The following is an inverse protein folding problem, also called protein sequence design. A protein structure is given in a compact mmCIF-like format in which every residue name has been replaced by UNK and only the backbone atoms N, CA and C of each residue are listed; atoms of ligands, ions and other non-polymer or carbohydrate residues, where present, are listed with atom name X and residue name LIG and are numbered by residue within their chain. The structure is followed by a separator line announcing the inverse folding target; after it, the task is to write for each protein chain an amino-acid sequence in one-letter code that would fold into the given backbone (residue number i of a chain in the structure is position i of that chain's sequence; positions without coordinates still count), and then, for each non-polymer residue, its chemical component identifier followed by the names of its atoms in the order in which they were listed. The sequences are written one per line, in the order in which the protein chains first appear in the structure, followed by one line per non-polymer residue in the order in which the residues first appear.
data_IF_168325646018
#
_entry.id   IF_168325646018
#
_cell.length_a   1.000
_cell.length_b   1.000
_cell.length_c   1.000
_cell.angle_alpha   90.00
_cell.angle_beta   90.00
_cell.angle_gamma   90.00
#
_symmetry.space_group_name_H-M   'P 1'
#
loop_
_entity.id
_entity.type
_entity.pdbx_description
1 polymer ?
#
# COMPACT_ATOMS: atom_id res chain seq x y z
N UNK A 1 -12.62 -26.03 -1.07
CA UNK A 1 -11.04 -25.91 -1.41
C UNK A 1 -11.23 -25.66 0.63
N UNK A 2 -9.67 -26.46 0.76
CA UNK A 2 -9.32 -25.94 2.32
C UNK A 2 -7.85 -25.01 2.32
N UNK A 3 -7.66 -24.59 1.22
CA UNK A 3 -6.35 -23.57 0.97
C UNK A 3 -6.69 -22.89 1.68
N UNK A 4 -6.00 -22.15 2.33
CA UNK A 4 -5.97 -20.47 2.69
C UNK A 4 -5.38 -19.86 2.53
N UNK A 5 -5.97 -18.25 2.10
CA UNK A 5 -5.18 -17.23 1.29
C UNK A 5 -4.95 -16.37 1.73
N UNK A 6 -3.47 -15.55 2.06
CA UNK A 6 -3.81 -14.07 2.92
C UNK A 6 -3.19 -13.21 1.88
N UNK A 7 -3.54 -11.91 1.58
CA UNK A 7 -3.27 -10.86 1.05
C UNK A 7 -2.86 -9.60 1.65
N UNK A 8 -1.85 -8.99 1.14
CA UNK A 8 -1.02 -8.32 2.24
C UNK A 8 -0.73 -7.26 0.92
N UNK A 9 -0.86 -5.76 0.95
CA UNK A 9 -0.73 -4.98 0.14
C UNK A 9 -0.29 -3.68 1.11
N UNK A 10 0.72 -3.21 0.33
CA UNK A 10 0.85 -1.97 0.82
C UNK A 10 1.48 -0.89 -0.18
N UNK A 11 1.69 0.26 0.26
CA UNK A 11 1.84 1.23 -1.15
C UNK A 11 3.51 1.57 -1.25
N UNK A 12 4.27 1.65 -2.21
CA UNK A 12 5.51 1.41 -2.30
C UNK A 12 5.88 2.78 -3.27
N UNK A 13 7.31 3.62 -3.26
CA UNK A 13 7.08 4.12 -4.20
C UNK A 13 8.26 3.81 -4.92
N UNK A 14 9.05 3.24 -4.94
CA UNK A 14 9.97 2.66 -5.84
C UNK A 14 10.20 0.76 -5.67
N UNK A 15 10.89 0.01 -6.39
CA UNK A 15 11.33 -1.14 -6.60
C UNK A 15 11.91 -1.57 -5.33
N UNK A 16 12.88 -1.08 -4.60
CA UNK A 16 13.64 -1.62 -3.45
C UNK A 16 12.65 -1.53 -2.21
N UNK A 17 11.43 -0.58 -2.20
CA UNK A 17 10.36 -0.50 -1.25
C UNK A 17 9.69 -1.66 -1.22
N UNK A 18 9.09 -2.35 -2.99
CA UNK A 18 8.33 -3.17 -2.68
C UNK A 18 9.30 -4.92 -3.15
N UNK A 19 10.42 -4.70 -3.04
CA UNK A 19 11.23 -6.11 -2.96
C UNK A 19 11.15 -6.49 -1.19
N UNK A 20 11.33 -5.17 -0.52
CA UNK A 20 11.22 -5.18 0.90
C UNK A 20 10.15 -5.60 1.34
N UNK A 21 9.52 -5.18 1.28
CA UNK A 21 7.82 -5.61 1.72
C UNK A 21 7.92 -7.24 1.30
N UNK A 22 7.90 -7.57 0.46
CA UNK A 22 7.95 -9.14 -0.27
C UNK A 22 9.24 -9.39 0.50
N UNK A 23 10.01 -9.49 0.58
CA UNK A 23 10.97 -10.28 1.54
C UNK A 23 10.49 -10.50 2.59
N UNK A 24 10.05 -9.21 3.28
CA UNK A 24 9.31 -9.25 5.15
C UNK A 24 8.28 -10.45 5.54
N UNK A 25 7.24 -10.07 3.94
CA UNK A 25 6.30 -11.12 4.15
C UNK A 25 6.57 -12.41 4.09
N UNK A 26 8.07 -12.71 3.05
CA UNK A 26 8.30 -14.08 3.17
C UNK A 26 8.37 -14.69 4.00
N UNK A 27 9.39 -13.85 4.87
CA UNK A 27 9.64 -14.19 6.61
C UNK A 27 8.93 -14.46 7.64
N UNK A 28 7.92 -13.19 7.51
CA UNK A 28 7.16 -13.54 8.40
C UNK A 28 6.25 -14.73 8.21
N UNK A 29 5.39 -15.52 6.71
CA UNK A 29 5.32 -16.53 6.28
C UNK A 29 6.03 -17.50 5.63
N UNK A 30 6.91 -17.70 6.21
CA UNK A 30 7.72 -18.66 5.70
C UNK A 30 7.44 -20.52 5.88
N UNK A 31 6.27 -20.27 6.29
CA UNK A 31 5.72 -22.03 6.53
C UNK A 31 4.46 -21.96 5.68
N UNK A 32 4.49 -20.89 5.00
CA UNK A 32 3.13 -21.00 3.60
C UNK A 32 4.13 -21.70 2.92
N UNK A 33 2.80 -22.57 1.72
CA UNK A 33 2.94 -22.80 0.28
C UNK A 33 3.61 -22.32 -0.30
N UNK A 34 3.00 -21.05 -0.64
CA UNK A 34 3.55 -20.14 -1.82
C UNK A 34 3.34 -18.68 -1.04
N UNK A 35 4.33 -17.76 -1.37
CA UNK A 35 4.55 -16.07 -1.52
C UNK A 35 4.53 -15.57 -2.17
N UNK A 36 3.29 -15.91 -3.08
CA UNK A 36 3.27 -14.98 -4.46
C UNK A 36 3.93 -13.60 -4.24
N UNK A 37 3.64 -12.69 -5.46
CA UNK A 37 3.95 -11.27 -5.41
C UNK A 37 3.39 -10.75 -6.73
N UNK A 38 3.27 -9.56 -6.85
CA UNK A 38 3.34 -8.37 -7.83
C UNK A 38 3.14 -7.10 -7.53
N UNK A 39 3.79 -6.07 -8.20
CA UNK A 39 4.01 -4.70 -7.77
C UNK A 39 3.66 -3.96 -9.13
N UNK A 40 3.46 -2.94 -9.06
CA UNK A 40 3.17 -1.89 -10.27
C UNK A 40 4.09 -0.42 -9.59
N UNK A 41 4.76 0.07 -10.13
CA UNK A 41 5.01 1.23 -9.81
C UNK A 41 5.48 2.03 -11.22
N UNK A 42 5.30 3.78 -10.63
CA UNK A 42 4.82 4.54 -11.70
C UNK A 42 2.82 4.61 -11.99
N UNK A 43 2.82 6.09 -12.12
CA UNK A 43 1.34 6.34 -12.34
C UNK A 43 0.65 5.73 -13.64
N UNK A 44 1.55 5.39 -14.61
CA UNK A 44 1.36 4.53 -15.96
C UNK A 44 1.88 3.46 -15.67
N UNK A 45 2.47 3.15 -14.83
CA UNK A 45 2.21 1.92 -14.54
C UNK A 45 3.69 0.99 -15.33
N UNK A 46 4.58 1.75 -15.62
CA UNK A 46 5.81 1.49 -16.24
C UNK A 46 6.85 0.44 -15.83
N UNK A 47 6.35 0.41 -14.65
CA UNK A 47 7.38 -1.38 -13.85
C UNK A 47 6.34 -2.19 -13.50
N UNK A 48 6.08 -3.18 -14.26
CA UNK A 48 5.50 -4.25 -13.27
C UNK A 48 6.24 -5.52 -13.36
N UNK A 49 6.04 -6.12 -11.91
CA UNK A 49 6.38 -7.50 -11.88
C UNK A 49 5.64 -8.28 -11.12
N UNK A 50 5.66 -9.76 -11.69
CA UNK A 50 4.61 -10.92 -10.95
C UNK A 50 5.36 -11.90 -10.76
N UNK A 51 5.37 -12.45 -9.85
CA UNK A 51 5.96 -13.78 -9.44
C UNK A 51 4.86 -14.71 -8.63
N UNK A 52 5.37 -16.14 -9.35
CA UNK A 52 4.60 -17.20 -8.92
C UNK A 52 5.13 -18.05 -7.39
N UNK A 53 5.88 -18.45 -7.42
CA UNK A 53 6.87 -18.40 -5.99
C UNK A 53 6.67 -20.54 -6.28
N UNK A 54 6.49 -20.72 -7.10
CA UNK A 54 6.63 -22.39 -6.77
C UNK A 54 4.61 -22.54 -7.62
N UNK A 55 4.45 -21.97 -7.81
CA UNK A 55 2.88 -22.11 -8.39
C UNK A 55 2.90 -22.45 -9.53
N UNK A 56 2.48 -22.53 -10.35
CA UNK A 56 2.22 -23.00 -11.76
C UNK A 56 1.96 -21.70 -12.46
N UNK A 57 2.82 -21.63 -13.39
CA UNK A 57 3.63 -20.75 -14.21
C UNK A 57 1.96 -19.65 -14.71
N UNK A 58 2.17 -18.14 -14.46
CA UNK A 58 0.79 -17.88 -14.61
C UNK A 58 -0.44 -17.85 -13.67
N UNK A 59 -0.22 -17.91 -12.91
CA UNK A 59 -1.36 -18.65 -12.22
C UNK A 59 -1.73 -18.25 -10.67
N UNK A 60 -0.43 -17.40 -10.45
CA UNK A 60 -0.95 -16.45 -8.98
C UNK A 60 -0.07 -15.19 -9.29
N UNK A 61 0.96 -15.05 -9.62
CA UNK A 61 1.70 -13.57 -9.54
C UNK A 61 0.64 -13.03 -10.67
N UNK A 62 1.11 -12.90 -11.99
CA UNK A 62 0.00 -12.34 -13.14
C UNK A 62 -1.27 -11.93 -12.76
N UNK A 63 -2.34 -13.06 -12.43
CA UNK A 63 -3.67 -12.91 -11.83
C UNK A 63 -3.71 -11.72 -11.15
N UNK A 64 -2.72 -11.79 -9.77
CA UNK A 64 -2.68 -10.97 -8.71
C UNK A 64 -2.42 -9.26 -9.66
N UNK A 65 -1.45 -9.13 -10.75
CA UNK A 65 -0.48 -8.02 -11.35
C UNK A 65 -1.89 -7.66 -12.02
N UNK A 66 -2.81 -8.19 -13.06
CA UNK A 66 -3.91 -7.44 -13.67
C UNK A 66 -4.92 -7.46 -12.73
N UNK A 67 -4.85 -7.72 -11.71
CA UNK A 67 -6.45 -7.09 -11.02
C UNK A 67 -5.69 -5.88 -10.53
N UNK A 68 -4.63 -5.56 -10.32
CA UNK A 68 -4.33 -4.20 -10.09
C UNK A 68 -4.69 -3.37 -11.08
N UNK A 69 -3.94 -3.96 -11.91
CA UNK A 69 -4.28 -3.26 -13.68
C UNK A 69 -5.66 -2.88 -13.99
N UNK A 70 -6.68 -3.81 -14.08
CA UNK A 70 -7.54 -3.82 -13.94
C UNK A 70 -8.48 -2.69 -13.00
N UNK A 71 -8.16 -2.85 -11.66
CA UNK A 71 -8.58 -1.65 -10.68
C UNK A 71 -7.92 -0.19 -10.52
N UNK A 72 -6.82 0.17 -11.57
CA UNK A 72 -6.00 1.34 -11.95
C UNK A 72 -5.64 1.53 -10.53
N UNK A 73 -4.54 0.14 -9.91
CA UNK A 73 -4.24 1.20 -8.64
C UNK A 73 -2.90 1.04 -8.62
N UNK A 74 -1.96 1.64 -8.71
CA UNK A 74 -0.32 1.85 -9.30
C UNK A 74 0.47 2.16 -7.65
N UNK A 75 1.50 1.86 -8.01
CA UNK A 75 2.81 2.32 -6.22
C UNK A 75 2.12 1.71 -5.45
N UNK A 76 2.01 0.27 -5.48
CA UNK A 76 1.88 -0.78 -4.55
C UNK A 76 2.41 -2.24 -4.56
N UNK A 77 2.76 -2.69 -3.64
CA UNK A 77 3.13 -3.95 -4.00
C UNK A 77 2.44 -5.08 -3.01
N UNK A 78 1.77 -6.09 -3.58
CA UNK A 78 1.20 -7.21 -2.70
C UNK A 78 1.89 -8.64 -3.01
N UNK A 79 1.22 -8.86 -1.79
CA UNK A 79 1.72 -10.50 -1.99
C UNK A 79 0.48 -11.19 -1.41
N UNK A 80 0.33 -12.88 -2.53
CA UNK A 80 -0.62 -13.20 -1.82
C UNK A 80 0.09 -14.78 -1.25
N UNK A 81 -0.30 -15.04 0.20
CA UNK A 81 0.37 -16.02 0.83
C UNK A 81 -0.70 -17.25 0.87
N UNK A 82 -0.45 -18.22 0.28
CA UNK A 82 -1.55 -19.68 0.85
C UNK A 82 -0.38 -20.97 1.52
N UNK A 83 -1.52 -21.23 2.30
CA UNK A 83 -1.45 -22.63 3.17
C UNK A 83 -2.27 -23.44 2.14
N UNK A 84 -1.67 -24.43 1.89
CA UNK A 84 -2.00 -26.06 0.84
C UNK A 84 -3.20 -26.73 1.92
N UNK A 85 -4.49 -26.79 1.58
CA UNK A 85 -5.40 -27.32 2.30
C UNK A 85 -5.68 -28.80 1.72
N UNK A 86 -4.60 -29.51 0.69
CA UNK A 86 -4.82 -30.70 0.78
C UNK A 86 -5.81 -31.57 -0.36
N UNK A 87 -6.72 -30.34 -0.77
CA UNK A 87 -7.27 -30.11 -1.80
C UNK A 87 -6.87 -28.85 -3.07
N UNK A 88 -6.03 -29.50 -4.39
CA UNK A 88 -6.27 -28.88 -5.47
C UNK A 88 -7.18 -28.30 -6.03
N UNK A 89 -7.00 -26.83 -6.31
CA UNK A 89 -7.92 -26.11 -7.18
C UNK A 89 -7.65 -25.72 -8.29
N UNK A 90 -6.74 -26.81 -8.97
CA UNK A 90 -6.69 -25.92 -10.82
C UNK A 90 -6.45 -25.11 -10.90
N UNK A 91 -5.79 -24.93 -12.26
CA UNK A 91 -5.31 -23.51 -12.54
C UNK A 91 -6.46 -22.12 -12.86
N UNK A 92 -7.64 -22.68 -13.48
CA UNK A 92 -8.62 -21.89 -13.13
C UNK A 92 -8.98 -21.10 -11.85
N UNK A 93 -8.99 -22.31 -10.77
CA UNK A 93 -8.88 -21.88 -9.22
C UNK A 93 -8.47 -21.13 -8.72
N UNK A 94 -6.98 -21.20 -9.51
CA UNK A 94 -5.88 -20.29 -8.49
C UNK A 94 -5.44 -19.13 -8.82
N UNK A 95 -5.77 -18.79 -10.15
CA UNK A 95 -6.21 -17.74 -11.32
C UNK A 95 -7.25 -17.08 -10.10
N UNK A 96 -8.61 -17.22 -10.04
CA UNK A 96 -9.68 -16.56 -9.16
C UNK A 96 -9.20 -15.92 -8.04
N UNK A 97 -8.36 -17.49 -7.54
CA UNK A 97 -8.52 -16.88 -5.60
C UNK A 97 -7.14 -15.89 -5.49
N UNK A 98 -6.32 -15.85 -6.50
CA UNK A 98 -5.29 -14.98 -5.84
C UNK A 98 -5.81 -13.71 -6.49
N UNK A 99 -5.88 -13.71 -7.89
CA UNK A 99 -6.66 -11.93 -8.03
C UNK A 99 -7.79 -11.89 -7.67
N UNK A 100 -8.66 -12.61 -7.05
CA UNK A 100 -10.10 -12.51 -6.19
C UNK A 100 -9.32 -11.94 -4.79
N UNK A 101 -8.17 -12.47 -3.85
CA UNK A 101 -7.76 -11.90 -3.14
C UNK A 101 -7.28 -10.72 -2.47
N UNK A 102 -6.64 -10.06 -3.96
CA UNK A 102 -6.11 -8.78 -4.26
C UNK A 102 -7.40 -7.95 -4.38
N UNK A 103 -8.21 -8.10 -5.59
CA UNK A 103 -9.49 -7.56 -4.98
C UNK A 103 -10.47 -7.09 -3.44
N UNK A 104 -10.64 -8.37 -3.18
CA UNK A 104 -10.91 -7.80 -1.38
C UNK A 104 -9.73 -7.24 -0.73
N UNK A 105 -8.25 -7.14 -1.04
CA UNK A 105 -8.04 -6.52 0.06
C UNK A 105 -7.63 -5.09 -0.10
N UNK A 106 -8.00 -5.00 -1.11
CA UNK A 106 -8.39 -3.30 -2.00
C UNK A 106 -9.58 -3.10 -1.32
N UNK A 107 -10.64 -3.48 -1.44
CA UNK A 107 -12.23 -3.65 -1.17
C UNK A 107 -11.81 -2.89 0.50
N UNK A 108 -10.72 -3.87 1.24
CA UNK A 108 -11.09 -3.63 2.93
C UNK A 108 -10.48 -2.35 2.82
N UNK A 109 -8.91 -2.06 2.69
CA UNK A 109 -8.08 -1.45 3.24
C UNK A 109 -8.80 0.22 2.54
N UNK A 110 -9.43 0.27 1.09
CA UNK A 110 -10.05 1.72 0.32
C UNK A 110 -8.56 2.11 0.13
N UNK A 111 -8.87 2.68 -1.72
CA UNK A 111 -8.52 3.03 -2.63
C UNK A 111 -7.71 4.14 -2.14
N UNK A 112 -8.11 5.20 -1.82
CA UNK A 112 -7.63 6.21 -0.70
C UNK A 112 -6.00 6.14 -0.14
N UNK A 113 -6.72 5.00 0.33
CA UNK A 113 -5.21 4.54 1.82
C UNK A 113 -3.95 4.26 0.99
N UNK A 114 -4.63 3.57 -0.07
CA UNK A 114 -3.21 3.17 -1.37
C UNK A 114 -2.54 4.19 -2.39
N UNK A 115 -2.96 5.39 -2.19
CA UNK A 115 -2.48 6.63 -3.05
C UNK A 115 -1.33 7.12 -2.23
N UNK A 116 0.10 7.32 -3.09
CA UNK A 116 1.16 7.69 -2.85
C UNK A 116 1.18 9.00 -2.14
N UNK A 117 1.76 8.73 -0.72
CA UNK A 117 1.62 10.03 0.26
C UNK A 117 3.05 10.96 0.42
N UNK A 118 2.85 12.10 0.38
CA UNK A 118 4.53 13.05 0.84
C UNK A 118 4.09 12.81 2.45
N UNK A 119 5.46 12.55 3.12
CA UNK A 119 5.80 12.96 4.49
C UNK A 119 6.26 14.54 4.40
N UNK A 120 5.48 14.96 5.38
CA UNK A 120 6.10 16.47 5.20
C UNK A 120 6.21 16.76 6.98
N UNK A 121 7.55 17.31 7.00
CA UNK A 121 6.98 17.67 8.94
C UNK A 121 7.47 19.37 9.21
N UNK A 122 6.69 20.09 9.65
CA UNK A 122 6.28 21.61 9.62
C UNK A 122 6.43 22.14 11.26
N UNK A 123 7.14 23.29 11.40
CA UNK A 123 7.58 23.31 12.54
C UNK A 123 6.70 25.06 12.74
N UNK A 124 6.24 25.29 14.05
CA UNK A 124 5.65 26.27 14.39
C UNK A 124 5.82 26.79 15.69
N UNK A 125 5.68 27.92 16.25
CA UNK A 125 5.75 28.43 17.75
C UNK A 125 4.15 27.65 18.46
N UNK A 126 4.60 27.38 19.76
CA UNK A 126 2.91 27.57 20.13
C UNK A 126 2.12 28.09 20.28
N UNK A 127 2.09 29.12 20.09
CA UNK A 127 0.50 30.34 20.27
C UNK A 127 -0.46 29.99 18.89
N UNK A 128 0.35 29.19 17.85
CA UNK A 128 0.28 28.87 16.48
C UNK A 128 -0.70 27.51 16.56
N UNK A 129 -0.44 26.77 17.81
CA UNK A 129 -1.30 25.64 17.28
C UNK A 129 -2.76 24.76 17.34
N UNK A 130 -2.85 25.28 18.42
CA UNK A 130 -4.26 25.61 18.28
C UNK A 130 -5.27 25.78 17.53
N UNK A 131 -5.15 26.92 15.98
CA UNK A 131 -5.78 27.32 15.21
C UNK A 131 -5.56 26.07 14.15
N UNK A 132 -3.53 25.61 14.08
CA UNK A 132 -3.56 25.01 12.98
C UNK A 132 -4.42 23.52 13.22
N UNK A 133 -4.09 23.20 14.30
CA UNK A 133 -4.70 21.95 14.90
C UNK A 133 -6.20 21.77 14.72
N UNK A 134 -7.37 22.84 14.93
CA UNK A 134 -8.38 22.78 14.12
C UNK A 134 -8.83 23.17 13.19
N UNK A 135 -7.89 23.15 12.14
CA UNK A 135 -8.13 23.76 10.74
C UNK A 135 -7.33 22.36 10.05
N UNK A 136 -6.71 21.90 10.51
CA UNK A 136 -5.98 20.69 9.76
C UNK A 136 -7.98 19.68 9.81
N UNK A 137 -8.06 19.75 11.39
CA UNK A 137 -9.18 18.46 11.37
C UNK A 137 -9.98 18.53 10.17
N UNK A 138 -10.06 19.76 9.45
CA UNK A 138 -11.18 19.46 8.38
C UNK A 138 -10.81 19.14 6.74
N UNK A 139 -9.12 19.20 7.06
CA UNK A 139 -8.34 18.56 5.78
C UNK A 139 -8.63 16.68 5.79
N UNK A 140 -7.57 16.34 4.17
CA UNK A 140 -7.37 15.13 4.18
C UNK A 140 -6.51 14.86 4.35
N UNK A 141 -5.36 15.90 4.97
CA UNK A 141 -3.97 15.57 5.52
C UNK A 141 -3.88 14.88 6.66
N UNK A 142 -3.14 13.65 6.84
CA UNK A 142 -2.82 13.40 7.87
C UNK A 142 -1.91 12.63 8.78
N UNK A 143 -2.28 13.15 10.23
CA UNK A 143 -1.29 14.11 10.94
C UNK A 143 -1.05 12.77 11.64
N UNK A 144 0.15 12.33 11.61
CA UNK A 144 1.01 10.92 11.96
C UNK A 144 1.57 11.15 13.46
N UNK A 145 2.32 12.46 13.35
CA UNK A 145 3.35 12.50 14.95
C UNK A 145 3.17 13.83 14.98
N UNK A 146 3.46 13.74 16.51
CA UNK A 146 3.79 15.77 16.84
C UNK A 146 4.84 15.65 17.94
N UNK A 147 5.58 16.42 17.70
CA UNK A 147 6.85 16.54 18.97
C UNK A 147 7.11 17.69 19.62
N UNK A 148 7.17 17.94 20.69
CA UNK A 148 7.11 19.32 21.18
C UNK A 148 8.75 19.70 21.76
N UNK A 149 9.10 20.21 21.43
CA UNK A 149 10.03 20.83 21.96
C UNK A 149 10.14 22.54 22.61
N UNK A 150 11.16 23.63 21.60
CA UNK A 150 11.09 24.34 21.80
C UNK A 150 9.88 25.08 20.75
N UNK A 151 9.52 24.57 19.91
CA UNK A 151 8.56 24.35 18.84
C UNK A 151 7.78 23.32 18.67
N UNK A 152 6.48 23.56 18.28
CA UNK A 152 5.70 22.29 17.89
C UNK A 152 5.66 21.69 16.45
N UNK A 153 6.38 20.05 16.43
CA UNK A 153 7.31 19.75 15.30
C UNK A 153 5.69 18.93 14.75
N UNK A 154 5.14 19.34 13.87
CA UNK A 154 4.32 18.29 13.29
C UNK A 154 4.58 16.84 11.72
N UNK A 155 4.39 15.62 11.84
CA UNK A 155 4.57 14.84 11.25
C UNK A 155 3.35 14.84 10.36
N UNK A 156 3.24 15.29 9.33
CA UNK A 156 2.13 15.24 8.50
C UNK A 156 2.20 14.27 6.69
N UNK A 157 1.34 13.28 6.55
CA UNK A 157 1.31 12.57 5.26
C UNK A 157 0.39 13.38 4.31
N UNK A 158 0.84 13.93 3.33
CA UNK A 158 -0.05 14.96 2.27
C UNK A 158 -0.10 14.12 1.41
N UNK A 159 -1.49 13.30 0.09
CA UNK A 159 -1.43 12.66 -1.06
C UNK A 159 -0.53 13.52 -1.98
N UNK A 160 0.20 13.08 -2.61
CA UNK A 160 1.09 13.31 -3.79
C UNK A 160 0.10 14.43 -4.64
N UNK A 161 -1.09 14.03 -5.47
CA UNK A 161 -1.82 15.35 -5.77
C UNK A 161 -2.73 16.15 -4.92
N UNK A 162 -2.45 16.32 -4.04
CA UNK A 162 -2.65 17.52 -2.72
C UNK A 162 -1.84 18.81 -2.47
N UNK A 163 -0.57 18.07 -2.98
CA UNK A 163 0.76 18.87 -2.20
C UNK A 163 0.33 20.00 -2.09
N UNK A 164 -0.01 20.70 -3.77
CA UNK A 164 -0.01 22.26 -3.63
C UNK A 164 -0.81 22.75 -2.88
N UNK A 165 -2.34 21.98 -2.53
CA UNK A 165 -2.82 22.72 -1.81
C UNK A 165 -2.44 22.51 -0.15
N UNK A 166 -1.58 21.67 0.39
CA UNK A 166 -1.03 21.82 1.59
C UNK A 166 -0.34 23.04 1.35
N UNK A 167 0.81 22.96 0.42
CA UNK A 167 1.86 23.93 0.37
C UNK A 167 0.99 25.44 1.03
N UNK A 168 -0.33 25.59 0.32
CA UNK A 168 -1.50 26.73 0.28
C UNK A 168 -1.69 26.92 1.98
N UNK A 169 -2.23 26.20 2.19
CA UNK A 169 -2.80 25.94 3.74
C UNK A 169 -2.15 25.83 4.54
N UNK A 170 -0.37 25.38 4.71
CA UNK A 170 0.56 25.90 5.81
C UNK A 170 0.96 27.56 5.56
N UNK A 171 0.94 27.67 4.35
CA UNK A 171 1.72 29.64 4.24
C UNK A 171 0.29 30.04 4.71
N UNK A 172 -0.85 29.95 5.24
CA UNK A 172 -2.02 30.62 5.80
C UNK A 172 -1.91 30.06 7.06
N UNK A 173 -1.30 29.61 7.35
CA UNK A 173 -1.05 29.38 9.24
C UNK A 173 0.07 29.41 9.74
N UNK A 174 1.04 29.60 9.08
CA UNK A 174 2.37 30.09 9.71
C UNK A 174 2.63 31.29 9.31
#
# INVERSE_FOLDING_TARGET
SKSRFIAHIKPVHDEDEAKAFIEAKKKEHREATHNCSAYTIGDTMRIQKAHDDGEPTGTAGVPMLEMLKKLDVHDVAVVGTRYFGGIKLGTGGLIRAYGGAVRDVIQDVGRVALRPAIPIRISMAYDLTGKFEYELQSTTFMLRDTAYTDQVTYHIDVLEEEYETFIQFANQHT
#
